data_IF_140241372625
#
_entry.id   IF_140241372625
#
_cell.length_a   1.000
_cell.length_b   1.000
_cell.length_c   1.000
_cell.angle_alpha   90.00
_cell.angle_beta   90.00
_cell.angle_gamma   90.00
#
_symmetry.space_group_name_H-M   'P 1'
#
loop_
_entity.id
_entity.type
_entity.pdbx_description
1 polymer ?
#
# COMPACT_ATOMS: atom_id res chain seq x y z
N UNK A 1 7.30 11.01 -6.84
CA UNK A 1 7.55 11.40 -8.33
C UNK A 1 6.29 10.98 -9.05
N UNK A 2 5.69 11.75 -9.59
CA UNK A 2 4.39 11.94 -10.98
C UNK A 2 4.67 10.30 -11.88
N UNK A 3 5.52 9.45 -11.40
CA UNK A 3 5.74 8.60 -12.95
C UNK A 3 6.02 7.29 -12.37
N UNK A 4 5.41 6.27 -12.92
CA UNK A 4 5.85 4.71 -12.73
C UNK A 4 7.47 4.17 -13.63
N UNK A 5 7.78 3.77 -12.90
CA UNK A 5 8.92 2.84 -13.69
C UNK A 5 8.74 1.70 -13.50
N UNK A 6 9.55 0.72 -14.71
CA UNK A 6 9.25 -0.54 -14.68
C UNK A 6 10.89 -1.23 -14.66
N UNK A 7 11.46 -2.62 -14.11
CA UNK A 7 12.19 -3.22 -14.07
C UNK A 7 11.97 -4.36 -15.28
N UNK A 8 12.84 -4.15 -16.36
CA UNK A 8 12.88 -5.25 -17.03
C UNK A 8 14.02 -6.34 -16.68
N UNK A 9 13.08 -7.38 -16.96
CA UNK A 9 13.72 -8.84 -15.86
C UNK A 9 14.76 -9.11 -16.84
N UNK A 10 15.26 -9.04 -17.98
CA UNK A 10 15.90 -9.76 -19.48
C UNK A 10 17.29 -8.91 -19.12
N UNK A 11 16.88 -7.67 -18.94
CA UNK A 11 18.11 -6.84 -19.40
C UNK A 11 18.50 -5.64 -17.74
N UNK A 12 18.09 -6.16 -16.41
CA UNK A 12 17.97 -6.03 -15.26
C UNK A 12 17.93 -3.80 -15.68
N UNK A 13 17.44 -3.60 -16.71
CA UNK A 13 16.91 -2.28 -16.25
C UNK A 13 15.78 -1.72 -15.73
N UNK A 14 15.94 -0.44 -15.71
CA UNK A 14 14.49 0.03 -15.16
C UNK A 14 14.20 1.13 -15.75
N UNK A 15 13.52 1.34 -16.55
CA UNK A 15 12.78 2.48 -17.52
C UNK A 15 11.58 3.38 -16.81
N UNK A 16 11.69 4.31 -17.51
CA UNK A 16 10.46 4.72 -17.44
C UNK A 16 9.02 3.97 -18.18
N UNK A 17 8.07 3.87 -17.15
CA UNK A 17 6.82 3.07 -17.55
C UNK A 17 5.52 4.00 -17.95
N UNK A 18 5.53 4.81 -17.17
CA UNK A 18 4.48 6.46 -17.47
C UNK A 18 5.30 7.32 -16.84
N UNK A 19 5.34 8.57 -17.66
CA UNK A 19 5.77 9.44 -17.83
C UNK A 19 4.89 10.21 -16.48
N UNK A 20 3.35 10.32 -16.45
CA UNK A 20 2.48 11.15 -15.34
C UNK A 20 2.17 9.47 -14.74
N UNK A 21 1.74 9.39 -13.79
CA UNK A 21 1.14 8.39 -12.59
C UNK A 21 0.31 9.31 -12.06
N UNK A 22 -0.24 10.30 -11.70
CA UNK A 22 -1.04 11.54 -10.99
C UNK A 22 -0.69 10.63 -9.67
N UNK A 23 0.79 10.85 -9.26
CA UNK A 23 1.16 10.42 -8.03
C UNK A 23 0.53 8.87 -7.76
N UNK A 24 0.82 8.40 -8.32
CA UNK A 24 0.24 6.74 -8.37
C UNK A 24 1.40 6.04 -7.14
N UNK A 25 0.01 5.33 -5.85
CA UNK A 25 1.15 4.66 -4.87
C UNK A 25 1.16 3.21 -5.19
N UNK A 26 -0.45 2.28 -4.20
CA UNK A 26 0.01 1.03 -4.75
C UNK A 26 -0.36 0.35 -5.71
N UNK A 27 0.14 -0.91 -6.75
CA UNK A 27 0.00 -1.11 -7.27
C UNK A 27 0.14 -2.53 -7.07
N UNK A 28 -0.89 -3.39 -8.25
CA UNK A 28 -0.95 -4.54 -8.35
C UNK A 28 -1.49 -5.40 -9.94
N UNK A 29 -1.20 -6.38 -10.29
CA UNK A 29 -2.21 -7.15 -11.08
C UNK A 29 -2.60 -7.94 -11.03
N UNK A 30 -4.67 -7.64 -11.70
CA UNK A 30 -5.40 -8.59 -11.46
C UNK A 30 -5.13 -10.26 -12.01
N UNK A 31 -5.88 -11.43 -11.94
CA UNK A 31 -6.09 -12.66 -12.14
C UNK A 31 -6.13 -12.15 -13.86
N UNK A 32 -6.07 -11.16 -14.27
CA UNK A 32 -6.01 -11.12 -16.10
C UNK A 32 -4.85 -10.70 -16.80
N UNK A 33 -4.13 -10.38 -15.83
CA UNK A 33 -2.68 -9.61 -16.10
C UNK A 33 -3.00 -8.02 -16.04
N UNK A 34 -3.80 -7.59 -15.87
CA UNK A 34 -4.33 -6.32 -16.05
C UNK A 34 -3.68 -5.42 -14.90
N UNK A 35 -3.07 -3.93 -14.64
CA UNK A 35 -2.37 -3.59 -13.80
C UNK A 35 -3.36 -2.73 -13.13
N UNK A 36 -3.93 -2.48 -11.70
CA UNK A 36 -4.59 -1.90 -11.31
C UNK A 36 -3.79 -0.59 -10.50
N UNK A 37 -4.35 0.55 -10.55
CA UNK A 37 -3.46 1.83 -9.74
C UNK A 37 -3.69 2.18 -8.61
N UNK A 38 -3.72 2.68 -7.81
CA UNK A 38 -3.90 3.30 -6.35
C UNK A 38 -3.43 5.18 -7.02
N UNK A 39 -4.25 6.16 -7.74
CA UNK A 39 -3.46 7.73 -7.62
C UNK A 39 -4.20 8.59 -6.76
N UNK A 40 -3.14 8.97 -6.18
CA UNK A 40 -3.15 9.77 -4.51
C UNK A 40 -4.12 10.94 -5.58
N UNK A 41 -3.21 11.57 -6.39
CA UNK A 41 -3.24 13.29 -6.97
C UNK A 41 -4.81 13.30 -7.31
N UNK A 42 -5.53 12.14 -8.30
CA UNK A 42 -6.77 12.30 -8.74
C UNK A 42 -8.13 11.19 -8.03
N UNK A 43 -7.35 10.84 -6.71
CA UNK A 43 -8.42 9.93 -5.83
C UNK A 43 -9.14 9.45 -6.35
N UNK A 44 -8.50 8.63 -6.61
CA UNK A 44 -9.02 6.95 -7.60
C UNK A 44 -8.39 5.96 -7.41
N UNK A 45 -8.97 4.40 -7.84
CA UNK A 45 -8.03 3.74 -8.07
C UNK A 45 -8.49 3.25 -9.71
N UNK A 46 -7.61 2.98 -10.78
CA UNK A 46 -7.87 2.65 -11.92
C UNK A 46 -7.02 1.65 -12.58
N UNK A 47 -8.22 0.80 -13.26
CA UNK A 47 -7.15 -0.52 -14.11
C UNK A 47 -6.85 -0.11 -15.42
N UNK A 48 -5.94 -0.55 -15.77
CA UNK A 48 -5.10 -0.50 -17.18
C UNK A 48 -5.63 -1.73 -18.15
N UNK A 49 -6.40 -1.92 -19.50
CA UNK A 49 -6.72 -2.89 -19.66
C UNK A 49 -5.57 -3.32 -20.76
N UNK A 50 -6.16 -4.29 -21.63
CA UNK A 50 -4.83 -4.78 -21.97
C UNK A 50 -4.95 -4.21 -23.74
N UNK A 51 -5.44 -3.23 -24.32
CA UNK A 51 -5.80 -2.44 -24.94
C UNK A 51 -4.62 -0.70 -24.76
N UNK A 52 -4.35 -0.49 -23.57
CA UNK A 52 -3.86 0.51 -22.88
C UNK A 52 -4.80 1.51 -22.50
N UNK A 53 -6.18 0.92 -22.72
CA UNK A 53 -7.14 2.26 -22.40
C UNK A 53 -6.94 1.69 -20.38
N UNK A 54 -6.96 3.65 -20.12
CA UNK A 54 -7.12 3.57 -18.58
C UNK A 54 -8.90 3.52 -18.09
N UNK A 55 -9.46 2.65 -16.95
CA UNK A 55 -10.23 2.53 -16.72
C UNK A 55 -10.68 2.64 -15.15
N UNK A 56 -11.54 3.96 -14.70
CA UNK A 56 -11.62 4.55 -13.08
C UNK A 56 -12.34 3.39 -12.86
N UNK A 57 -12.01 2.45 -11.87
CA UNK A 57 -12.99 1.50 -10.97
C UNK A 57 -13.35 2.14 -9.68
N UNK A 58 -12.97 3.17 -8.90
CA UNK A 58 -13.46 3.90 -8.07
C UNK A 58 -13.03 5.17 -8.19
N UNK A 59 -13.65 5.94 -7.51
CA UNK A 59 -13.20 7.47 -7.13
C UNK A 59 -14.26 8.15 -6.33
N UNK A 60 -15.27 7.29 -5.95
CA UNK A 60 -16.22 7.77 -4.79
C UNK A 60 -17.05 6.59 -4.08
N UNK A 61 -17.44 7.05 -2.97
CA UNK A 61 -18.35 6.12 -2.15
C UNK A 61 -19.52 6.92 -1.46
N UNK A 62 -20.96 6.59 -1.32
CA UNK A 62 -21.48 7.32 -0.70
C UNK A 62 -21.52 8.64 -1.04
N UNK A 63 -21.30 8.91 -2.53
CA UNK A 63 -21.48 10.65 -3.21
C UNK A 63 -20.05 11.03 -2.50
N UNK A 64 -19.19 10.84 -1.63
CA UNK A 64 -18.19 11.20 -1.30
C UNK A 64 -16.83 11.10 -2.70
N UNK A 65 -15.98 11.47 -2.57
CA UNK A 65 -14.55 11.57 -3.32
C UNK A 65 -13.89 10.88 -2.85
N UNK A 66 -13.26 9.84 -2.95
CA UNK A 66 -12.01 9.24 -2.43
C UNK A 66 -10.98 9.79 -1.45
N UNK A 67 -10.60 9.46 -0.62
CA UNK A 67 -9.28 10.03 0.29
C UNK A 67 -7.84 10.54 -0.55
N UNK A 68 -7.55 8.83 -0.10
CA UNK A 68 -6.10 9.23 -1.28
C UNK A 68 -6.07 7.34 -1.30
N UNK A 69 -6.89 6.71 -2.24
CA UNK A 69 -6.53 5.14 -2.19
C UNK A 69 -4.83 5.32 -2.25
N UNK A 70 -4.44 3.86 -1.25
CA UNK A 70 -3.32 3.91 -0.93
C UNK A 70 -2.38 2.49 -1.39
N UNK A 71 -3.07 1.29 -1.09
CA UNK A 71 -2.46 -0.09 -1.89
C UNK A 71 -3.62 -0.54 -1.74
N UNK A 72 -3.57 -1.71 -2.79
CA UNK A 72 -4.22 -2.30 -3.89
C UNK A 72 -3.92 -3.87 -4.32
N UNK A 73 -4.90 -4.84 -3.77
CA UNK A 73 -4.27 -6.16 -4.16
C UNK A 73 -6.03 -6.83 -4.77
N UNK A 74 -5.70 -7.50 -5.60
CA UNK A 74 -6.20 -8.29 -6.29
C UNK A 74 -7.26 -9.73 -5.98
N UNK A 75 -8.42 -10.05 -5.79
CA UNK A 75 -8.77 -11.42 -5.54
C UNK A 75 -9.26 -12.22 -6.80
N UNK A 76 -9.16 -13.65 -6.92
CA UNK A 76 -9.33 -14.67 -7.98
C UNK A 76 -10.83 -14.63 -8.56
N UNK A 77 -11.85 -14.01 -7.53
CA UNK A 77 -13.21 -13.61 -7.77
C UNK A 77 -13.14 -12.31 -8.78
N UNK A 78 -12.32 -11.68 -9.18
CA UNK A 78 -12.18 -10.70 -9.45
C UNK A 78 -12.38 -9.65 -9.02
N UNK A 79 -12.97 -9.71 -7.60
CA UNK A 79 -12.33 -8.00 -6.64
C UNK A 79 -11.25 -7.45 -6.89
N UNK A 80 -11.44 -6.50 -6.40
CA UNK A 80 -10.34 -5.79 -6.27
C UNK A 80 -10.31 -4.80 -4.84
N UNK A 81 -9.57 -4.93 -4.11
CA UNK A 81 -9.41 -4.56 -2.67
C UNK A 81 -8.21 -3.57 -2.40
N UNK A 82 -8.54 -2.36 -1.71
CA UNK A 82 -7.80 -1.15 -1.07
C UNK A 82 -7.74 -0.29 -0.26
N UNK A 83 -7.37 0.28 -0.01
CA UNK A 83 -7.17 1.52 1.40
C UNK A 83 -7.26 2.63 1.35
N UNK A 84 -8.11 3.67 1.86
CA UNK A 84 -8.15 4.97 1.45
C UNK A 84 -8.18 5.61 2.65
N UNK A 85 -6.99 5.59 2.95
CA UNK A 85 -6.58 6.76 4.35
C UNK A 85 -6.41 8.15 3.64
N UNK A 86 -6.52 9.14 5.00
CA UNK A 86 -6.41 10.58 4.72
C UNK A 86 -5.38 10.85 4.46
N UNK A 87 -4.13 10.24 5.06
CA UNK A 87 -3.07 10.87 4.93
C UNK A 87 -2.08 11.13 3.54
N UNK A 88 -2.58 10.18 2.83
CA UNK A 88 -1.78 10.36 0.97
C UNK A 88 -2.09 11.92 1.07
N UNK A 89 -3.84 12.20 0.95
CA UNK A 89 -3.97 13.99 0.72
C UNK A 89 -3.05 14.88 1.07
N UNK A 90 -2.10 14.87 2.03
CA UNK A 90 -1.04 15.55 2.04
C UNK A 90 0.38 15.63 1.46
N UNK A 91 0.23 14.44 0.58
CA UNK A 91 1.36 14.38 -0.26
C UNK A 91 1.45 14.89 -0.90
N UNK A 92 2.94 15.77 -0.70
CA UNK A 92 3.56 17.20 -2.07
C UNK A 92 4.63 16.95 -3.32
N UNK A 93 3.99 15.09 -3.39
CA UNK A 93 5.12 14.30 -4.13
C UNK A 93 3.90 14.91 -5.93
N UNK A 94 5.81 14.96 -6.80
CA UNK A 94 4.98 15.02 -8.30
C UNK A 94 4.60 16.29 -8.79
N UNK A 95 3.94 17.43 -7.50
CA UNK A 95 3.46 18.94 -7.84
C UNK A 95 4.27 19.60 -7.62
N UNK A 96 4.44 20.16 -9.23
CA UNK A 96 5.66 21.34 -9.57
C UNK A 96 4.98 22.77 -8.66
N UNK A 97 3.43 22.78 -8.44
CA UNK A 97 2.99 24.31 -8.23
C UNK A 97 2.06 23.31 -6.91
N UNK A 98 2.45 23.24 -5.47
CA UNK A 98 1.64 23.37 -4.52
C UNK A 98 2.01 24.58 -3.65
N UNK A 99 1.64 25.78 -4.38
CA UNK A 99 2.48 27.32 -3.93
C UNK A 99 1.47 27.26 -2.21
N UNK A 100 2.77 27.69 -1.56
CA UNK A 100 2.11 28.69 -0.39
C UNK A 100 2.05 27.83 0.89
N UNK A 101 2.21 26.45 1.27
CA UNK A 101 2.47 25.38 2.06
C UNK A 101 3.27 25.89 3.16
N UNK A 102 3.66 26.15 4.28
CA UNK A 102 4.78 26.44 5.30
C UNK A 102 5.91 25.29 4.62
N UNK A 103 5.37 24.48 4.09
CA UNK A 103 6.06 23.03 4.23
C UNK A 103 6.77 23.15 2.67
N UNK A 104 6.40 24.23 1.47
CA UNK A 104 7.08 24.22 -0.13
C UNK A 104 6.74 25.60 0.10
N UNK A 105 7.03 26.69 0.51
CA UNK A 105 6.35 28.17 0.17
C UNK A 105 7.04 28.49 -1.49
N UNK A 106 7.94 27.73 -1.62
CA UNK A 106 8.41 28.08 -3.01
C UNK A 106 8.06 26.81 -4.19
N UNK A 107 6.90 26.23 -4.21
CA UNK A 107 6.10 25.46 -5.16
C UNK A 107 7.24 24.58 -5.85
N UNK A 108 8.49 24.44 -4.90
CA UNK A 108 9.29 23.28 -5.47
C UNK A 108 9.03 22.14 -5.74
N UNK A 109 9.25 20.83 -6.45
CA UNK A 109 9.59 19.59 -6.12
C UNK A 109 10.00 19.20 -4.89
N UNK A 110 9.38 18.61 -4.31
CA UNK A 110 10.47 17.92 -2.97
C UNK A 110 10.98 16.80 -3.50
N UNK A 111 11.90 16.76 -2.89
CA UNK A 111 13.33 15.29 -3.24
C UNK A 111 12.47 14.03 -2.13
N UNK A 112 12.04 14.59 -1.19
CA UNK A 112 11.89 13.32 -0.25
C UNK A 112 10.26 12.57 -0.34
N UNK A 113 10.54 11.75 -0.99
CA UNK A 113 9.25 10.75 -1.01
C UNK A 113 8.15 10.64 0.14
N UNK A 114 7.09 10.53 0.16
CA UNK A 114 6.14 10.58 1.43
C UNK A 114 6.22 11.30 2.54
N UNK A 115 6.61 12.81 2.17
CA UNK A 115 6.46 13.78 3.00
C UNK A 115 5.44 14.71 2.88
N UNK A 116 4.33 14.21 4.20
CA UNK A 116 3.01 15.08 4.53
C UNK A 116 3.28 16.59 4.62
N UNK A 117 2.57 17.24 3.90
CA UNK A 117 2.52 18.97 4.00
C UNK A 117 1.54 19.26 4.43
N UNK A 118 2.18 19.34 6.47
CA UNK A 118 1.05 20.11 7.10
C UNK A 118 0.64 21.54 6.91
N UNK A 119 -0.82 21.47 6.87
CA UNK A 119 -1.63 22.72 6.24
C UNK A 119 -1.75 22.66 4.91
N UNK A 120 -1.38 21.53 3.79
CA UNK A 120 -1.25 22.08 2.47
C UNK A 120 -2.70 22.23 2.32
N UNK A 121 -2.58 23.31 1.26
CA UNK A 121 -3.67 23.30 0.26
C UNK A 121 -3.97 22.16 -0.39
N UNK A 122 -5.59 21.59 -0.45
CA UNK A 122 -5.59 20.50 -0.51
C UNK A 122 -5.36 19.12 -0.01
N UNK A 123 -4.97 18.79 1.04
CA UNK A 123 -5.16 17.85 2.01
C UNK A 123 -6.15 17.29 2.73
N UNK A 124 -7.23 18.28 2.06
CA UNK A 124 -8.67 17.84 2.66
C UNK A 124 -9.32 16.69 2.77
N UNK A 125 -9.19 15.23 3.92
CA UNK A 125 -9.88 13.90 3.98
C UNK A 125 -11.34 14.53 3.48
N UNK A 126 -11.91 13.60 2.55
CA UNK A 126 -13.43 14.10 2.27
C UNK A 126 -14.26 13.21 2.73
N UNK A 127 -13.66 11.97 3.70
CA UNK A 127 -14.58 11.13 4.28
C UNK A 127 -13.43 10.39 5.04
N UNK A 128 -14.52 9.37 6.13
CA UNK A 128 -13.68 8.38 7.37
C UNK A 128 -12.65 7.60 6.03
N UNK A 129 -11.62 7.08 7.21
CA UNK A 129 -10.65 6.20 6.24
C UNK A 129 -11.42 5.01 6.26
N UNK A 130 -11.24 4.48 5.04
CA UNK A 130 -11.49 2.71 4.47
C UNK A 130 -10.76 1.88 4.37
N UNK A 131 -11.53 0.84 4.64
CA UNK A 131 -11.11 -0.38 3.50
C UNK A 131 -12.07 -1.10 2.79
N UNK A 132 -11.79 -0.59 1.38
CA UNK A 132 -13.18 -0.89 0.11
C UNK A 132 -12.93 -2.24 -0.66
N UNK A 133 -14.00 -3.21 -0.97
CA UNK A 133 -13.90 -4.04 -2.14
C UNK A 133 -14.56 -3.61 -3.24
N UNK A 134 -14.28 -3.33 -4.05
CA UNK A 134 -15.11 -3.58 -5.36
C UNK A 134 -15.25 -4.64 -5.75
N UNK A 135 -16.61 -4.94 -6.12
CA UNK A 135 -16.89 -6.15 -6.71
C UNK A 135 -16.45 -6.66 -8.10
N UNK A 136 -16.87 -7.73 -8.79
CA UNK A 136 -16.96 -7.37 -10.37
C UNK A 136 -17.80 -7.14 -11.15
N UNK A 137 -18.91 -6.43 -10.57
CA UNK A 137 -20.19 -5.74 -10.89
C UNK A 137 -19.68 -4.56 -10.52
N UNK A 138 -18.57 -3.92 -10.16
CA UNK A 138 -18.12 -2.66 -10.14
C UNK A 138 -19.01 -1.63 -8.54
N UNK A 139 -19.65 -2.81 -8.00
CA UNK A 139 -20.04 -1.90 -7.00
C UNK A 139 -19.13 -2.36 -5.28
N UNK A 140 -19.30 -1.06 -4.87
CA UNK A 140 -18.28 -0.65 -3.59
C UNK A 140 -18.55 -1.02 -2.32
N UNK A 141 -18.21 -1.65 -1.58
CA UNK A 141 -18.31 -2.17 -0.63
C UNK A 141 -17.08 -1.58 0.90
N UNK A 142 -18.08 -1.51 1.96
CA UNK A 142 -17.06 -1.39 2.79
C UNK A 142 -16.89 -2.32 3.82
N UNK A 143 -15.38 -2.40 4.10
CA UNK A 143 -14.57 -3.89 3.74
C UNK A 143 -13.95 -3.63 5.68
N UNK A 144 -13.69 -2.52 5.82
CA UNK A 144 -12.93 -2.32 7.50
C UNK A 144 -13.54 -0.51 7.68
N UNK A 145 -13.99 -0.28 8.61
CA UNK A 145 -14.41 1.31 9.11
C UNK A 145 -13.24 2.13 9.59
N UNK A 146 -13.41 2.94 9.83
CA UNK A 146 -11.96 3.91 10.15
C UNK A 146 -12.05 3.66 11.68
N UNK A 147 -13.03 3.01 12.95
CA UNK A 147 -13.33 2.73 14.01
C UNK A 147 -12.48 1.08 14.10
N UNK A 148 -12.68 -0.01 13.45
CA UNK A 148 -12.11 -0.19 12.97
C UNK A 148 -10.91 -0.27 12.80
N UNK A 149 -10.25 0.36 11.91
CA UNK A 149 -8.79 -0.07 11.76
C UNK A 149 -8.36 1.60 11.50
N UNK A 150 -7.72 2.51 11.96
CA UNK A 150 -7.49 3.31 10.91
C UNK A 150 -6.27 3.68 10.69
N UNK A 151 -6.18 4.83 9.49
CA UNK A 151 -5.16 4.88 8.83
C UNK A 151 -4.42 3.76 7.90
N UNK A 152 -5.36 3.35 7.26
CA UNK A 152 -5.02 1.55 6.96
C UNK A 152 -4.02 1.99 5.88
N UNK A 153 -2.57 0.82 5.81
CA UNK A 153 -1.82 1.19 4.72
C UNK A 153 -1.83 -0.36 3.78
N UNK A 154 -0.71 -0.61 3.53
CA UNK A 154 -0.31 -2.10 3.23
C UNK A 154 -1.18 -3.31 3.41
N UNK A 155 -1.81 -3.80 2.66
CA UNK A 155 -2.44 -5.12 3.00
C UNK A 155 -2.51 -6.49 1.89
N UNK A 156 -2.86 -7.58 2.48
CA UNK A 156 -2.68 -8.86 1.22
C UNK A 156 -3.37 -9.77 2.21
N UNK A 157 -4.18 -10.46 1.14
CA UNK A 157 -4.40 -12.61 1.82
C UNK A 157 -3.65 -13.44 2.18
N UNK A 158 -4.02 -14.22 2.84
CA UNK A 158 -3.63 -15.21 3.19
C UNK A 158 -3.50 -16.19 1.95
N UNK A 159 -2.92 -16.78 1.67
CA UNK A 159 -2.54 -18.11 0.28
C UNK A 159 -3.69 -18.61 0.03
N UNK A 160 -4.92 -18.88 0.96
CA UNK A 160 -6.02 -19.41 1.00
C UNK A 160 -7.13 -18.83 0.64
N UNK A 161 -6.84 -17.38 0.85
CA UNK A 161 -8.10 -16.17 0.88
C UNK A 161 -8.59 -16.31 2.00
N UNK A 162 -8.32 -16.86 3.13
CA UNK A 162 -9.48 -16.95 4.42
C UNK A 162 -9.41 -16.21 5.30
N UNK A 163 -8.19 -15.07 5.30
CA UNK A 163 -7.91 -14.34 6.03
C UNK A 163 -7.40 -12.82 5.21
N UNK A 164 -7.43 -11.91 5.66
CA UNK A 164 -7.06 -10.35 4.97
C UNK A 164 -6.04 -9.86 6.40
N UNK A 165 -5.13 -9.74 6.08
CA UNK A 165 -3.94 -8.66 6.82
C UNK A 165 -3.88 -7.35 6.36
N UNK A 166 -3.98 -6.19 7.19
CA UNK A 166 -3.87 -4.89 7.10
C UNK A 166 -2.95 -4.48 8.14
N UNK A 167 -2.45 -3.22 7.55
CA UNK A 167 -1.47 -2.50 8.16
C UNK A 167 -1.92 -1.34 9.02
N UNK A 168 -1.94 -0.75 9.94
CA UNK A 168 -2.47 0.50 10.68
C UNK A 168 -1.36 0.91 10.71
N UNK A 169 -1.04 2.60 10.40
CA UNK A 169 0.37 3.62 10.44
C UNK A 169 0.35 4.20 11.57
N UNK A 170 -0.56 3.45 12.62
CA UNK A 170 -1.22 4.47 13.89
C UNK A 170 -0.99 6.01 13.97
N UNK A 171 -0.90 6.62 14.99
CA UNK A 171 -1.25 8.07 14.64
C UNK A 171 -0.25 8.93 13.89
N UNK A 172 -0.43 9.66 12.55
CA UNK A 172 0.07 10.44 11.79
C UNK A 172 0.24 11.84 12.74
N UNK A 173 1.31 12.10 13.07
CA UNK A 173 1.28 14.04 13.46
C UNK A 173 1.08 14.73 12.57
N UNK A 174 -0.08 16.17 12.60
CA UNK A 174 -0.28 16.07 11.63
C UNK A 174 -2.34 16.54 11.04
N UNK A 175 -2.89 17.21 10.68
CA UNK A 175 -3.97 17.21 10.73
C UNK A 175 -4.75 15.90 10.03
N UNK A 176 -4.78 14.79 9.60
CA UNK A 176 -4.96 13.75 9.02
C UNK A 176 -5.11 12.31 9.78
N UNK A 177 -4.76 12.36 11.22
CA UNK A 177 -4.42 10.99 11.62
C UNK A 177 -5.60 10.82 12.74
N UNK A 178 -5.79 9.16 12.76
CA UNK A 178 -6.40 9.14 14.08
C UNK A 178 -5.94 8.53 15.16
N UNK A 179 -6.01 8.22 16.13
CA UNK A 179 -5.43 7.55 17.38
C UNK A 179 -5.78 6.23 16.71
N UNK A 180 -4.40 5.56 16.75
CA UNK A 180 -4.37 3.85 15.97
C UNK A 180 -3.12 3.20 16.08
N UNK A 181 -2.62 2.20 16.77
CA UNK A 181 -1.61 1.60 16.80
C UNK A 181 -0.50 1.43 15.23
N UNK A 182 0.88 1.33 15.32
CA UNK A 182 1.77 0.95 14.68
C UNK A 182 1.63 -0.41 14.48
N UNK A 183 0.66 -1.08 13.76
CA UNK A 183 0.69 -2.55 13.69
C UNK A 183 0.39 -3.30 12.38
N UNK A 184 0.44 -4.62 12.49
CA UNK A 184 -0.37 -5.40 11.78
C UNK A 184 -1.67 -6.32 12.52
N UNK A 185 -2.62 -6.22 11.86
CA UNK A 185 -4.13 -6.52 11.99
C UNK A 185 -4.34 -7.75 11.05
N UNK A 186 -5.31 -8.63 11.79
CA UNK A 186 -5.54 -9.80 10.86
C UNK A 186 -7.51 -10.03 11.02
N UNK A 187 -7.72 -10.30 10.07
CA UNK A 187 -9.43 -10.29 9.86
C UNK A 187 -10.07 -11.69 8.86
N UNK A 188 -10.49 -12.45 10.01
CA UNK A 188 -11.21 -13.72 8.86
C UNK A 188 -11.90 -13.15 7.63
N UNK A 189 -12.12 -13.67 6.62
CA UNK A 189 -12.50 -13.55 5.47
C UNK A 189 -13.77 -13.93 5.31
N UNK A 190 -15.01 -13.14 5.54
CA UNK A 190 -16.04 -13.52 5.22
C UNK A 190 -17.11 -12.53 4.43
N UNK A 191 -17.02 -12.89 2.99
CA UNK A 191 -17.37 -12.04 1.74
C UNK A 191 -19.06 -11.36 2.15
N UNK A 192 -19.71 -12.55 2.24
CA UNK A 192 -20.92 -11.97 2.79
C UNK A 192 -21.47 -11.39 4.19
N UNK A 193 -20.44 -10.72 4.90
CA UNK A 193 -20.40 -10.17 6.09
C UNK A 193 -19.81 -9.12 6.28
N UNK A 194 -19.65 -8.47 5.78
CA UNK A 194 -19.02 -6.72 5.51
C UNK A 194 -19.60 -5.97 5.95
N UNK A 195 -19.22 -4.63 6.55
CA UNK A 195 -17.52 -4.78 7.11
C UNK A 195 -17.45 -6.12 8.03
N UNK A 196 -15.98 -6.66 8.15
CA UNK A 196 -15.40 -7.75 8.47
C UNK A 196 -15.23 -7.54 10.12
N UNK A 197 -15.75 -8.45 11.07
CA UNK A 197 -15.63 -8.44 12.36
C UNK A 197 -14.34 -8.96 12.81
N UNK A 198 -14.62 -8.83 13.94
CA UNK A 198 -12.80 -9.72 15.09
C UNK A 198 -12.01 -9.13 14.29
N UNK A 199 -11.27 -7.89 14.84
CA UNK A 199 -9.90 -7.61 14.32
C UNK A 199 -9.09 -8.01 15.58
N UNK A 200 -7.74 -8.96 14.81
CA UNK A 200 -7.00 -9.38 16.01
C UNK A 200 -5.75 -8.96 16.00
N UNK A 201 -4.94 -8.33 16.84
CA UNK A 201 -3.26 -8.08 16.16
C UNK A 201 -2.19 -9.20 15.80
N UNK A 202 -2.10 -9.05 14.62
CA UNK A 202 -0.82 -9.64 14.36
C UNK A 202 0.11 -9.64 14.75
N UNK A 203 0.61 -8.15 14.82
CA UNK A 203 2.03 -8.56 15.51
C UNK A 203 1.59 -6.90 15.25
N UNK A 204 2.36 -6.58 16.51
CA UNK A 204 2.47 -4.97 17.46
C UNK A 204 3.87 -4.29 16.77
N UNK A 205 4.37 -4.52 15.81
CA UNK A 205 5.35 -4.21 15.28
C UNK A 205 6.85 -3.83 16.02
N UNK A 206 6.86 -4.40 17.49
CA UNK A 206 7.84 -4.12 18.24
C UNK A 206 9.14 -5.23 18.23
N UNK A 207 10.42 -4.47 17.95
CA UNK A 207 11.60 -5.10 17.71
C UNK A 207 12.88 -4.54 18.70
N UNK A 208 13.57 -5.78 19.63
CA UNK A 208 14.42 -4.65 20.40
C UNK A 208 13.93 -3.29 21.02
N UNK A 209 12.69 -3.50 21.69
CA UNK A 209 12.37 -2.00 22.66
C UNK A 209 11.73 -1.18 21.49
N UNK A 210 11.94 -1.16 20.02
CA UNK A 210 11.70 -0.34 19.29
C UNK A 210 10.19 -0.02 18.88
N UNK A 211 9.62 0.78 18.61
CA UNK A 211 8.48 0.65 17.67
C UNK A 211 8.65 0.59 16.11
N UNK A 212 8.69 0.19 15.22
CA UNK A 212 8.57 0.18 13.85
C UNK A 212 7.34 0.54 13.12
N UNK A 213 7.53 0.99 12.08
CA UNK A 213 6.71 1.79 11.33
C UNK A 213 6.58 0.03 10.10
N UNK A 214 5.08 -0.53 9.93
CA UNK A 214 4.98 -0.92 8.69
C UNK A 214 4.40 -0.42 7.76
N UNK A 215 4.11 -0.73 6.34
CA UNK A 215 3.91 -0.26 5.59
C UNK A 215 3.65 -1.36 4.54
N UNK A 216 3.91 -1.36 3.42
CA UNK A 216 3.26 -2.56 2.35
C UNK A 216 3.76 -4.33 2.67
N UNK A 217 2.87 -5.38 2.47
CA UNK A 217 3.04 -6.39 2.54
C UNK A 217 2.45 -7.51 1.84
N UNK A 218 2.92 -8.45 1.88
CA UNK A 218 2.62 -9.66 1.22
C UNK A 218 2.96 -10.80 1.37
N UNK A 219 2.23 -12.10 1.25
CA UNK A 219 2.18 -13.80 1.63
C UNK A 219 2.94 -14.20 0.81
N UNK A 220 3.65 -14.91 0.88
CA UNK A 220 4.35 -16.19 0.66
C UNK A 220 3.34 -17.66 0.61
N UNK A 221 4.16 -18.43 -0.16
CA UNK A 221 3.04 -19.90 -0.66
C UNK A 221 3.00 -20.43 0.89
N UNK A 222 3.73 -20.29 1.51
CA UNK A 222 3.80 -20.83 3.19
C UNK A 222 2.83 -20.17 3.96
N UNK A 223 2.23 -19.03 3.71
CA UNK A 223 1.56 -17.93 4.61
C UNK A 223 2.27 -17.31 5.75
N UNK A 224 3.50 -17.23 5.24
CA UNK A 224 4.45 -16.05 5.84
C UNK A 224 4.13 -14.78 5.15
N UNK A 225 3.48 -13.81 6.49
CA UNK A 225 3.69 -12.37 5.90
C UNK A 225 5.24 -11.58 5.82
N UNK A 226 4.76 -10.74 4.76
CA UNK A 226 6.44 -10.10 4.54
C UNK A 226 6.51 -8.78 3.95
N UNK A 227 6.67 -7.75 4.86
CA UNK A 227 6.31 -6.74 5.68
C UNK A 227 7.36 -5.66 5.54
N UNK A 228 7.11 -4.55 4.61
CA UNK A 228 7.65 -3.61 4.42
C UNK A 228 8.27 -3.00 5.92
N UNK A 229 9.20 -2.32 6.56
CA UNK A 229 9.59 -1.78 7.71
C UNK A 229 10.30 -0.41 7.83
N UNK A 230 9.78 0.55 8.54
CA UNK A 230 10.38 1.77 8.52
C UNK A 230 11.12 1.93 9.94
N UNK A 231 11.69 2.58 10.16
CA UNK A 231 12.64 2.38 11.70
C UNK A 231 13.87 3.46 12.02
N UNK A 232 14.21 3.03 13.00
CA UNK A 232 16.01 3.83 13.33
C UNK A 232 17.10 3.07 12.43
N UNK A 233 18.34 4.01 12.52
CA UNK A 233 19.30 3.41 11.11
C UNK A 233 19.74 1.95 10.96
N UNK A 234 19.89 1.00 10.91
CA UNK A 234 20.05 -0.11 11.11
C UNK A 234 19.00 -1.04 11.26
N UNK A 235 17.88 -0.83 11.44
CA UNK A 235 16.24 -1.62 11.77
C UNK A 235 15.42 -1.65 10.45
N UNK A 236 15.30 -0.76 9.67
CA UNK A 236 14.72 -0.86 8.92
C UNK A 236 15.01 -2.28 7.39
N UNK A 237 14.23 -2.02 7.03
CA UNK A 237 14.01 -3.30 5.92
C UNK A 237 12.46 -4.34 5.71
N UNK A 238 13.04 -5.44 5.99
CA UNK A 238 11.34 -6.22 5.64
C UNK A 238 11.55 -7.41 6.72
N UNK A 239 10.45 -7.38 7.13
CA UNK A 239 10.05 -8.14 8.80
C UNK A 239 9.47 -9.46 7.81
N UNK A 240 9.82 -10.20 8.54
CA UNK A 240 9.00 -11.85 7.75
C UNK A 240 8.30 -12.36 9.10
N UNK A 241 7.29 -13.05 9.16
CA UNK A 241 6.50 -13.30 9.99
C UNK A 241 5.92 -14.62 9.75
N UNK A 242 5.68 -15.54 10.48
CA UNK A 242 5.50 -16.98 10.80
C UNK A 242 3.40 -16.65 10.91
N UNK A 243 2.73 -17.53 10.12
CA UNK A 243 1.15 -17.12 10.03
C UNK A 243 0.35 -17.02 11.30
N UNK A 244 1.22 -17.24 12.42
CA UNK A 244 1.09 -17.02 14.06
C UNK A 244 1.47 -15.85 14.49
N UNK A 245 2.38 -14.42 13.28
CA UNK A 245 2.57 -13.55 13.96
C UNK A 245 4.24 -13.73 14.33
N UNK A 246 4.69 -14.81 14.81
CA UNK A 246 6.12 -14.71 15.30
C UNK A 246 7.17 -14.01 14.35
N UNK A 247 7.77 -13.23 14.97
CA UNK A 247 9.26 -13.05 14.07
C UNK A 247 10.19 -13.64 13.52
N UNK A 248 10.65 -14.98 12.22
CA UNK A 248 11.07 -16.06 11.84
C UNK A 248 11.92 -15.19 10.71
N UNK A 249 12.31 -14.15 10.49
CA UNK A 249 13.26 -13.58 9.97
C UNK A 249 13.57 -11.65 9.53
N UNK A 250 14.43 -11.40 9.31
CA UNK A 250 14.53 -10.17 8.85
C UNK A 250 15.82 -9.78 7.43
N UNK A 251 14.57 -9.26 6.59
CA UNK A 251 16.39 -8.52 5.57
C UNK A 251 16.58 -6.85 6.13
N UNK A 252 17.96 -6.84 6.50
CA UNK A 252 18.35 -5.60 6.62
C UNK A 252 18.73 -4.72 5.33
N UNK A 253 18.02 -3.48 5.68
CA UNK A 253 18.55 -2.51 4.52
C UNK A 253 18.79 -1.43 4.85
N UNK A 254 19.33 -0.44 4.55
CA UNK A 254 19.64 1.15 4.72
C UNK A 254 18.62 2.20 5.16
N UNK A 255 17.46 1.85 4.36
CA UNK A 255 16.44 2.74 4.43
C UNK A 255 15.26 1.95 4.37
N UNK A 256 14.28 2.09 5.20
CA UNK A 256 12.72 2.18 5.03
C UNK A 256 12.23 1.32 3.63
N UNK A 257 11.53 0.46 3.85
CA UNK A 257 10.91 -0.32 2.47
C UNK A 257 9.06 0.03 2.35
N UNK A 258 8.70 0.78 1.85
CA UNK A 258 7.62 1.16 1.40
C UNK A 258 6.66 0.22 0.84
N UNK A 259 7.08 -0.34 0.29
CA UNK A 259 6.54 -2.07 -0.56
C UNK A 259 7.18 -3.04 -1.12
N UNK A 260 7.27 -3.97 -1.18
CA UNK A 260 7.57 -5.10 -1.85
C UNK A 260 6.89 -6.33 -2.54
N UNK A 261 7.07 -6.87 -3.70
CA UNK A 261 6.93 -7.89 -4.40
C UNK A 261 7.32 -8.73 -4.77
N UNK A 262 6.67 -10.50 -4.61
CA UNK A 262 7.54 -11.68 -5.35
C UNK A 262 7.64 -11.15 -6.80
N UNK A 263 8.55 -11.33 -7.87
CA UNK A 263 8.52 -11.66 -8.82
C UNK A 263 9.29 -12.81 -9.64
N UNK A 264 9.87 -12.37 -10.96
CA UNK A 264 10.72 -12.91 -11.51
C UNK A 264 10.16 -13.83 -11.97
N UNK A 265 10.87 -15.31 -12.78
CA UNK A 265 9.78 -16.29 -13.53
C UNK A 265 9.29 -17.49 -12.76
N UNK A 266 9.60 -17.60 -11.31
CA UNK A 266 8.99 -18.15 -10.48
C UNK A 266 8.57 -17.51 -9.61
N UNK A 267 8.19 -16.27 -9.40
CA UNK A 267 7.99 -15.09 -8.27
C UNK A 267 9.10 -15.82 -7.09
N UNK A 268 10.34 -16.19 -6.79
CA UNK A 268 10.61 -16.32 -5.87
C UNK A 268 12.24 -15.15 -6.00
N UNK A 269 12.34 -14.39 -6.77
CA UNK A 269 12.58 -13.01 -6.35
C UNK A 269 11.76 -11.86 -5.33
N UNK A 270 12.46 -11.48 -4.31
CA UNK A 270 11.86 -9.83 -3.45
C UNK A 270 12.44 -9.09 -4.40
N UNK A 271 11.44 -8.49 -4.65
CA UNK A 271 11.56 -7.14 -4.94
C UNK A 271 11.15 -6.05 -3.80
N UNK A 272 12.28 -4.84 -3.62
CA UNK A 272 11.50 -3.92 -1.96
C UNK A 272 11.47 -2.67 -2.93
N UNK A 273 10.94 -1.39 -2.50
CA UNK A 273 11.05 -0.43 -2.85
C UNK A 273 11.51 0.24 -1.47
N UNK A 274 12.72 0.77 -1.78
CA UNK A 274 13.29 1.37 -0.42
C UNK A 274 14.20 2.64 -0.70
N UNK A 275 13.25 4.14 0.02
CA UNK A 275 13.58 5.04 -0.63
C UNK A 275 13.63 5.49 -1.73
N UNK A 276 14.80 5.93 -2.67
CA UNK A 276 15.23 6.16 -3.95
C UNK A 276 15.67 4.81 -4.50
N UNK A 277 15.70 3.69 -4.09
CA UNK A 277 16.14 2.81 -4.88
C UNK A 277 15.01 1.06 -4.65
N UNK A 278 15.24 0.30 -5.20
CA UNK A 278 14.89 -0.80 -6.10
C UNK A 278 15.71 -1.87 -5.60
N UNK A 279 15.84 -2.65 -4.47
CA UNK A 279 16.31 -4.03 -4.21
C UNK A 279 15.35 -5.50 -4.84
N UNK A 280 16.63 -6.59 -4.83
CA UNK A 280 16.11 -7.32 -4.98
C UNK A 280 16.77 -8.81 -4.42
N UNK A 281 16.47 -9.74 -3.90
CA UNK A 281 16.59 -10.97 -3.41
C UNK A 281 16.00 -12.35 -3.57
N UNK A 282 16.97 -13.17 -4.24
CA UNK A 282 16.62 -14.26 -4.54
C UNK A 282 16.34 -15.09 -2.93
N UNK A 283 14.77 -15.39 -2.90
CA UNK A 283 14.51 -16.07 -1.57
C UNK A 283 13.86 -17.51 -1.57
N UNK A 284 14.32 -18.43 -0.28
CA UNK A 284 13.89 -19.73 -0.92
C UNK A 284 12.64 -19.89 -0.44
N UNK A 285 11.75 -19.12 -1.11
CA UNK A 285 9.85 -19.13 -1.06
C UNK A 285 9.86 -18.91 -2.40
N UNK A 286 8.28 -18.25 -2.75
CA UNK A 286 7.68 -17.74 -3.32
C UNK A 286 6.42 -16.75 -3.15
N UNK A 287 5.78 -15.72 -3.72
CA UNK A 287 4.77 -15.46 -3.32
C UNK A 287 3.55 -15.89 -3.78
N UNK A 288 2.84 -15.75 -2.93
CA UNK A 288 1.19 -16.37 -2.71
C UNK A 288 0.26 -16.35 -4.27
N UNK A 289 0.67 -14.64 -4.47
CA UNK A 289 -0.70 -14.23 -5.33
C UNK A 289 0.46 -13.74 -6.55
N UNK A 290 -0.66 -13.25 -7.69
CA UNK A 290 0.10 -12.45 -8.55
C UNK A 290 0.79 -11.31 -8.12
N UNK A 291 1.71 -10.33 -8.44
CA UNK A 291 2.22 -8.90 -7.68
C UNK A 291 1.72 -7.89 -9.03
#
# INVERSE_FOLDING_TARGET
TSRQYRYLWETGEVTTFRPESYNTNGNTFDYQGRQISCEHFLRRVIRWEHDGAARVVADHYDGHPLNSPNDVIAHPDGSVWFTDPGYGTGLAEGHTDIPGGEANPRGRLRWQVGQELVGAVGGVRRQSDHTFRIDPSGRIDVVLTQEQLPNPNGLCFSPDFSRLYVVSTGRQEGAYGHDGDLAVHVFDLHKEELPLSNPRLFTNMRFEGVQMAPDGLRADVYGNIWCGVSGPLGLCGVFVFNPEGQLIGRIRLPQGVSNLTFGGPKRDWLFMCAGQSLYRLLVNTQGAAPA
#
